data_IF_472119853873
#
_entry.id   IF_472119853873
#
_cell.length_a   1.000
_cell.length_b   1.000
_cell.length_c   1.000
_cell.angle_alpha   90.00
_cell.angle_beta   90.00
_cell.angle_gamma   90.00
#
_symmetry.space_group_name_H-M   'P 1'
#
loop_
_entity.id
_entity.type
_entity.pdbx_description
1 polymer ?
#
# COMPACT_ATOMS: atom_id res chain seq x y z
N UNK A 1 15.41 17.05 -55.77
CA UNK A 1 14.66 17.10 -54.27
C UNK A 1 14.27 15.63 -54.00
N UNK A 2 15.38 14.37 -54.22
CA UNK A 2 15.46 12.97 -53.57
C UNK A 2 16.21 12.61 -52.36
N UNK A 3 17.31 13.47 -51.80
CA UNK A 3 18.29 13.09 -50.51
C UNK A 3 17.61 12.71 -49.63
N UNK A 4 16.98 14.00 -48.96
CA UNK A 4 16.30 14.40 -47.77
C UNK A 4 15.58 13.38 -47.37
N UNK A 5 14.81 12.50 -48.70
CA UNK A 5 13.47 11.70 -48.04
C UNK A 5 14.23 10.43 -47.63
N UNK A 6 15.25 9.96 -48.17
CA UNK A 6 15.87 8.25 -47.61
C UNK A 6 16.60 8.71 -46.04
N UNK A 7 16.98 9.65 -45.77
CA UNK A 7 17.81 9.72 -44.81
C UNK A 7 16.55 9.46 -43.08
N UNK A 8 15.60 10.73 -43.55
CA UNK A 8 14.71 10.47 -42.44
C UNK A 8 14.06 8.89 -42.30
N UNK A 9 14.07 8.22 -43.29
CA UNK A 9 12.90 6.51 -43.67
C UNK A 9 13.92 5.74 -42.81
N UNK A 10 15.61 6.34 -42.91
CA UNK A 10 16.20 4.99 -42.31
C UNK A 10 16.80 5.07 -40.65
N UNK A 11 16.46 6.40 -40.29
CA UNK A 11 16.63 6.78 -38.66
C UNK A 11 15.47 6.10 -38.12
N UNK A 12 14.39 6.55 -38.61
CA UNK A 12 12.78 5.71 -38.35
C UNK A 12 12.90 3.93 -38.26
N UNK A 13 13.63 3.16 -39.41
CA UNK A 13 13.33 2.08 -39.12
C UNK A 13 14.17 1.54 -38.87
N UNK A 14 15.59 1.93 -37.85
CA UNK A 14 17.03 1.28 -37.08
C UNK A 14 16.09 0.74 -35.73
N UNK A 15 15.72 2.07 -34.73
CA UNK A 15 14.98 1.73 -33.50
C UNK A 15 13.82 0.75 -33.57
N UNK A 16 12.78 0.46 -34.93
CA UNK A 16 11.91 -0.36 -35.05
C UNK A 16 12.29 -1.40 -35.38
N UNK A 17 13.18 -1.81 -36.58
CA UNK A 17 13.63 -3.06 -36.75
C UNK A 17 14.46 -3.46 -35.33
N UNK A 18 15.16 -3.00 -34.57
CA UNK A 18 15.90 -3.33 -33.50
C UNK A 18 14.92 -3.49 -32.43
N UNK A 19 13.61 -2.81 -31.82
CA UNK A 19 12.89 -3.22 -31.23
C UNK A 19 11.57 -4.76 -31.97
N UNK A 20 11.82 -5.06 -32.90
CA UNK A 20 10.65 -6.36 -33.76
C UNK A 20 11.99 -6.89 -33.68
N UNK A 21 13.27 -7.27 -33.77
CA UNK A 21 14.24 -8.37 -33.38
C UNK A 21 14.42 -8.89 -32.05
N UNK A 22 14.40 -7.83 -31.29
CA UNK A 22 14.31 -8.12 -29.63
C UNK A 22 13.02 -8.86 -29.23
N UNK A 23 11.72 -8.00 -29.97
CA UNK A 23 10.20 -9.27 -29.49
C UNK A 23 10.14 -10.05 -30.46
N UNK A 24 11.07 -10.41 -31.36
CA UNK A 24 11.37 -12.24 -32.18
C UNK A 24 12.11 -12.72 -31.32
N UNK A 25 13.10 -12.62 -31.00
CA UNK A 25 14.35 -12.87 -30.40
C UNK A 25 13.63 -13.41 -28.54
N UNK A 26 12.96 -12.68 -28.01
CA UNK A 26 12.99 -12.40 -26.27
C UNK A 26 11.31 -12.43 -26.21
N UNK A 27 10.50 -12.89 -27.31
CA UNK A 27 9.12 -12.88 -26.65
C UNK A 27 8.27 -13.56 -25.96
N UNK A 28 9.01 -14.85 -25.73
CA UNK A 28 8.52 -15.83 -24.82
C UNK A 28 8.46 -15.42 -23.01
N UNK A 29 9.96 -14.62 -23.17
CA UNK A 29 10.36 -14.35 -21.80
C UNK A 29 10.11 -13.28 -21.72
N UNK A 30 9.92 -12.15 -22.54
CA UNK A 30 8.68 -10.88 -22.32
C UNK A 30 7.64 -11.34 -21.67
N UNK A 31 6.47 -12.49 -22.58
CA UNK A 31 5.36 -12.87 -22.03
C UNK A 31 5.28 -12.81 -20.65
N UNK A 32 6.82 -13.90 -20.28
CA UNK A 32 6.40 -14.43 -18.72
C UNK A 32 6.29 -13.36 -18.04
N UNK A 33 7.33 -12.01 -18.38
CA UNK A 33 7.81 -11.24 -17.51
C UNK A 33 6.65 -10.23 -17.04
N UNK A 34 5.59 -10.13 -18.18
CA UNK A 34 4.59 -9.62 -18.47
C UNK A 34 3.36 -9.97 -17.30
N UNK A 35 3.15 -11.31 -17.54
CA UNK A 35 1.92 -12.81 -17.03
C UNK A 35 2.64 -12.61 -15.49
N UNK A 36 3.96 -12.43 -14.99
CA UNK A 36 4.31 -12.70 -13.79
C UNK A 36 4.36 -11.01 -12.91
N UNK A 37 4.51 -10.13 -13.45
CA UNK A 37 3.78 -8.84 -13.12
C UNK A 37 2.80 -8.76 -12.99
N UNK A 38 1.30 -9.20 -13.93
CA UNK A 38 0.38 -9.21 -13.53
C UNK A 38 -0.04 -9.93 -12.54
N UNK A 39 0.22 -11.41 -12.76
CA UNK A 39 0.20 -12.02 -11.13
C UNK A 39 0.47 -11.11 -10.12
N UNK A 40 1.32 -10.70 -9.88
CA UNK A 40 2.31 -9.98 -8.55
C UNK A 40 0.98 -8.81 -8.22
N UNK A 41 0.58 -7.99 -9.65
CA UNK A 41 -0.15 -6.93 -9.09
C UNK A 41 -1.59 -7.61 -8.73
N UNK A 42 -2.28 -8.50 -9.25
CA UNK A 42 -3.33 -9.25 -8.68
C UNK A 42 -3.53 -9.81 -7.21
N UNK A 43 -2.12 -9.93 -6.86
CA UNK A 43 -2.28 -10.55 -5.51
C UNK A 43 -1.89 -9.72 -4.65
N UNK A 44 -1.40 -8.12 -5.12
CA UNK A 44 -1.24 -7.08 -4.27
C UNK A 44 -2.64 -6.49 -4.12
N UNK A 45 -3.24 -6.54 -5.18
CA UNK A 45 -4.91 -5.85 -4.99
C UNK A 45 -5.59 -6.52 -4.44
N UNK A 46 -5.61 -7.90 -4.19
CA UNK A 46 -6.58 -8.94 -4.02
C UNK A 46 -6.24 -9.07 -2.07
N UNK A 47 -5.06 -8.83 -1.76
CA UNK A 47 -4.15 -8.78 -0.28
C UNK A 47 -5.13 -7.37 0.18
N UNK A 48 -4.98 -6.69 -0.41
CA UNK A 48 -4.89 -5.17 0.47
C UNK A 48 -6.83 -5.01 0.26
N UNK A 49 -7.53 -5.80 -0.33
CA UNK A 49 -9.05 -5.14 -0.37
C UNK A 49 -9.50 -6.31 0.10
N UNK A 50 -9.16 -7.80 -0.06
CA UNK A 50 -9.72 -8.64 1.41
C UNK A 50 -9.01 -8.69 2.38
N UNK A 51 -7.84 -8.38 2.77
CA UNK A 51 -7.17 -8.53 3.74
C UNK A 51 -7.06 -7.16 4.76
N UNK A 52 -6.39 -6.45 4.20
CA UNK A 52 -6.00 -4.84 4.76
C UNK A 52 -7.00 -4.06 5.00
N UNK A 53 -8.14 -4.05 4.39
CA UNK A 53 -9.57 -2.88 4.05
C UNK A 53 -10.27 -3.57 5.55
N UNK A 54 -10.87 -4.70 5.21
CA UNK A 54 -11.72 -5.35 6.17
C UNK A 54 -10.97 -4.97 7.93
N UNK A 55 -9.49 -5.05 7.69
CA UNK A 55 -8.78 -4.69 9.16
C UNK A 55 -8.89 -3.43 9.31
N UNK A 56 -8.76 -2.43 8.68
CA UNK A 56 -8.80 -1.44 8.73
C UNK A 56 -10.32 -0.80 8.94
N UNK A 57 -10.91 -1.62 8.88
CA UNK A 57 -12.36 -1.01 9.18
C UNK A 57 -12.73 -1.32 10.59
N UNK A 58 -12.40 -2.42 10.75
CA UNK A 58 -12.82 -3.07 11.95
C UNK A 58 -11.83 -1.83 13.08
N UNK A 59 -10.73 -1.66 12.79
CA UNK A 59 -9.50 -0.77 13.53
C UNK A 59 -10.23 0.47 13.68
N UNK A 60 -11.12 1.06 12.41
CA UNK A 60 -11.52 2.32 12.54
C UNK A 60 -12.50 2.90 13.80
N UNK A 61 -13.51 1.12 13.75
CA UNK A 61 -14.64 1.54 14.80
C UNK A 61 -13.94 1.43 16.37
N UNK A 62 -13.01 0.60 16.33
CA UNK A 62 -12.34 0.45 17.77
C UNK A 62 -11.27 2.03 18.06
N UNK A 63 -10.86 2.68 17.00
CA UNK A 63 -10.24 3.94 17.97
C UNK A 63 -11.10 4.81 18.41
N UNK A 64 -12.46 4.83 17.98
CA UNK A 64 -13.18 5.80 18.29
C UNK A 64 -13.41 6.31 19.61
N UNK A 65 -13.77 5.30 20.74
CA UNK A 65 -12.83 5.39 22.14
C UNK A 65 -12.05 5.85 22.64
N UNK A 66 -10.79 5.62 22.15
CA UNK A 66 -9.08 6.23 22.05
C UNK A 66 -9.18 7.25 22.10
N UNK A 67 -9.67 7.49 21.08
CA UNK A 67 -9.79 9.41 20.62
C UNK A 67 -10.94 10.12 21.68
N UNK A 68 -12.12 9.44 22.15
CA UNK A 68 -12.49 10.08 22.90
C UNK A 68 -11.82 9.84 24.30
N UNK A 69 -10.87 9.16 24.46
CA UNK A 69 -10.11 9.08 26.05
C UNK A 69 -9.26 10.30 26.05
N UNK A 70 -8.71 10.08 24.97
CA UNK A 70 -7.70 10.95 24.55
C UNK A 70 -8.01 12.32 24.64
N UNK A 71 -9.18 12.99 24.20
CA UNK A 71 -9.96 14.42 24.48
C UNK A 71 -10.52 14.39 25.91
N UNK A 72 -10.32 13.56 26.58
CA UNK A 72 -10.46 13.54 28.06
C UNK A 72 -9.31 13.50 28.76
N UNK A 73 -8.10 13.46 28.27
CA UNK A 73 -6.90 13.69 28.95
C UNK A 73 -6.56 12.48 29.27
N UNK A 74 -7.27 11.40 29.11
CA UNK A 74 -6.88 10.20 30.38
C UNK A 74 -6.13 9.35 29.81
N UNK A 75 -4.89 9.23 29.50
CA UNK A 75 -3.74 8.86 29.41
C UNK A 75 -4.04 7.04 29.62
N UNK A 76 -4.31 7.03 30.67
CA UNK A 76 -4.74 5.32 31.31
C UNK A 76 -5.95 4.82 30.38
N UNK A 77 -6.94 5.33 30.24
CA UNK A 77 -8.02 4.74 29.74
C UNK A 77 -7.49 4.92 27.77
N UNK A 78 -6.46 5.95 27.29
CA UNK A 78 -6.40 5.72 25.73
C UNK A 78 -5.62 4.58 25.95
N UNK A 79 -4.38 4.22 26.68
CA UNK A 79 -3.50 2.78 26.57
C UNK A 79 -4.41 1.63 26.81
N UNK A 80 -5.39 1.59 27.62
CA UNK A 80 -5.79 0.01 28.06
C UNK A 80 -7.33 0.00 28.04
N UNK A 81 -8.27 1.40 27.74
CA UNK A 81 -9.38 1.47 27.23
C UNK A 81 -10.30 1.12 29.18
N UNK A 82 -11.29 1.30 28.99
CA UNK A 82 -11.86 1.09 30.10
C UNK A 82 -12.81 -0.33 30.65
N UNK A 83 -12.14 -1.34 29.88
CA UNK A 83 -12.77 -3.08 30.41
C UNK A 83 -13.36 -3.53 29.14
N UNK A 84 -14.66 -2.56 29.43
CA UNK A 84 -15.16 -2.95 27.93
C UNK A 84 -14.82 -2.28 26.72
N UNK A 85 -14.26 -0.90 26.01
CA UNK A 85 -13.89 -0.73 25.15
C UNK A 85 -12.16 -1.08 25.21
N UNK A 86 -12.03 -1.23 24.12
CA UNK A 86 -10.36 -1.31 23.63
C UNK A 86 -9.65 0.08 23.80
N UNK A 87 -9.11 -0.13 24.58
CA UNK A 87 -7.65 1.03 24.31
C UNK A 87 -6.53 1.05 23.11
N UNK A 88 -5.52 1.85 22.89
CA UNK A 88 -4.82 2.04 21.87
C UNK A 88 -3.62 0.87 21.77
N UNK A 89 -3.67 0.36 23.24
CA UNK A 89 -2.49 -1.00 23.19
C UNK A 89 -3.23 -2.37 22.74
N UNK A 90 -4.40 -2.34 22.77
CA UNK A 90 -5.24 -3.37 21.94
C UNK A 90 -5.03 -3.40 20.20
N UNK A 91 -5.19 -1.64 19.87
CA UNK A 91 -5.84 -1.79 18.73
C UNK A 91 -4.59 -2.05 17.80
N UNK A 92 -3.19 -1.75 18.08
CA UNK A 92 -1.53 -1.81 17.80
C UNK A 92 -1.77 -3.10 17.54
N UNK A 93 -1.64 -3.86 19.11
CA UNK A 93 -1.55 -5.61 18.45
C UNK A 93 -2.00 -6.12 17.53
N UNK A 94 -3.71 -5.76 17.40
CA UNK A 94 -4.44 -6.44 16.48
C UNK A 94 -5.18 -6.39 14.97
N UNK A 95 -4.40 -4.74 15.25
CA UNK A 95 -4.85 -4.17 14.05
C UNK A 95 -3.28 -3.95 13.37
N UNK A 96 -1.52 -4.17 13.40
CA UNK A 96 -0.94 -4.18 12.90
C UNK A 96 -0.89 -4.00 11.40
N UNK A 97 -0.54 -2.73 10.89
CA UNK A 97 -0.38 -2.59 9.52
C UNK A 97 -1.45 -1.44 9.09
N UNK A 98 -2.66 -1.62 9.59
CA UNK A 98 -3.04 -0.66 9.48
C UNK A 98 -3.26 0.75 9.39
N UNK A 99 -3.36 2.07 8.73
CA UNK A 99 -3.06 3.34 9.37
C UNK A 99 -3.99 3.80 10.56
N UNK A 100 -4.92 3.22 10.66
CA UNK A 100 -5.32 3.37 12.48
C UNK A 100 -5.01 2.58 13.63
N UNK A 101 -4.15 1.72 13.44
CA UNK A 101 -3.29 1.35 14.29
C UNK A 101 -2.04 2.23 14.30
N UNK A 102 -1.54 2.89 13.17
CA UNK A 102 -0.19 3.56 13.08
C UNK A 102 -1.21 5.27 14.20
N UNK A 103 -2.32 5.45 14.04
CA UNK A 103 -3.42 6.54 14.62
C UNK A 103 -2.68 6.23 16.60
N UNK A 104 -3.56 4.86 16.35
CA UNK A 104 -3.46 4.29 17.89
C UNK A 104 -1.65 4.26 18.18
N UNK A 105 -0.97 4.06 17.84
CA UNK A 105 0.67 4.30 18.13
C UNK A 105 0.57 5.57 18.82
N UNK A 106 0.60 6.44 17.75
CA UNK A 106 0.50 8.03 18.19
C UNK A 106 -0.26 8.28 19.30
N UNK A 107 -1.50 7.81 19.43
CA UNK A 107 -2.15 8.42 20.88
C UNK A 107 -1.34 7.69 22.10
N UNK A 108 -1.28 6.32 21.54
CA UNK A 108 -0.37 5.35 22.80
C UNK A 108 0.87 6.14 23.30
N UNK A 109 1.87 6.85 22.48
CA UNK A 109 3.12 7.58 22.62
C UNK A 109 2.88 8.79 23.49
N UNK A 110 2.04 9.62 22.84
CA UNK A 110 1.52 10.78 23.57
C UNK A 110 1.17 10.65 24.84
N UNK A 111 0.21 9.35 25.26
CA UNK A 111 0.19 9.27 26.32
C UNK A 111 1.34 8.08 27.67
N UNK A 112 1.75 7.91 26.82
CA UNK A 112 2.56 7.24 27.98
C UNK A 112 3.99 8.64 28.39
N UNK A 113 3.83 9.27 27.16
CA UNK A 113 4.73 10.86 27.99
C UNK A 113 4.22 11.73 29.05
N UNK A 114 2.43 11.39 29.01
CA UNK A 114 2.35 11.77 30.46
C UNK A 114 1.63 11.32 31.35
N UNK A 115 1.83 10.18 31.40
CA UNK A 115 1.81 9.25 32.83
C UNK A 115 2.74 9.84 33.58
#
# INVERSE_FOLDING_TARGET
>A
MSEHHKEHTHLEQEPVAKAQHFLQHNGKTILGVVVAIVVVVAGWIGYTQYIVKPKEDKAADAIVKVQGYFLMDSSNLVLNGDGQSKGALYIINNFGGTKTANLAKYYAGVSYLHL
#
